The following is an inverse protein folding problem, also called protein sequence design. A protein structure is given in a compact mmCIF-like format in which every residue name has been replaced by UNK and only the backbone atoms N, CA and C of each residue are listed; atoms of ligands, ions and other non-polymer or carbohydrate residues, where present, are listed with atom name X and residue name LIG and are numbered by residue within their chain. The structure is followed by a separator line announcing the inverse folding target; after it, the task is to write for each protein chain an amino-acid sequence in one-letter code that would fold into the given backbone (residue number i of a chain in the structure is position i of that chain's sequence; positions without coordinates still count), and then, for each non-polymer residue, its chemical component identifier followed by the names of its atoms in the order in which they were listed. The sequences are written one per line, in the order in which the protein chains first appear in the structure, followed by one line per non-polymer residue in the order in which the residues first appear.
data_IF_813460105254
#
_entry.id   IF_813460105254
#
_cell.length_a   1.000
_cell.length_b   1.000
_cell.length_c   1.000
_cell.angle_alpha   90.00
_cell.angle_beta   90.00
_cell.angle_gamma   90.00
#
_symmetry.space_group_name_H-M   'P 1'
#
loop_
_entity.id
_entity.type
_entity.pdbx_description
1 polymer ?
#
# COMPACT_ATOMS: atom_id res chain seq x y z
N UNK A 1 13.62 -14.70 4.62
CA UNK A 1 14.06 -14.08 5.64
C UNK A 1 15.43 -14.68 6.35
N UNK A 2 16.35 -14.45 5.73
CA UNK A 2 17.73 -15.23 5.86
C UNK A 2 18.52 -14.61 7.66
N UNK A 3 18.23 -13.31 8.44
CA UNK A 3 18.64 -12.70 9.47
C UNK A 3 17.80 -13.44 10.33
N UNK A 4 17.89 -13.62 11.12
CA UNK A 4 17.27 -14.01 12.93
C UNK A 4 16.66 -12.84 13.59
N UNK A 5 15.50 -13.05 13.62
CA UNK A 5 14.36 -12.34 14.19
C UNK A 5 15.25 -11.25 15.71
N UNK A 6 15.99 -11.97 16.13
CA UNK A 6 16.81 -11.08 17.95
C UNK A 6 17.54 -10.37 17.04
N UNK A 7 18.31 -10.80 16.00
CA UNK A 7 19.31 -9.53 14.94
C UNK A 7 18.35 -8.57 14.87
N UNK A 8 17.23 -9.03 13.61
CA UNK A 8 16.23 -8.20 13.49
C UNK A 8 15.95 -6.73 14.02
N UNK A 9 15.71 -8.19 15.63
CA UNK A 9 14.61 -6.56 16.40
C UNK A 9 15.92 -5.28 17.20
N UNK A 10 16.49 -6.27 17.03
CA UNK A 10 17.93 -5.72 18.03
C UNK A 10 18.33 -4.08 16.77
N UNK A 11 18.70 -4.32 15.15
CA UNK A 11 18.47 -3.60 14.50
C UNK A 11 17.41 -2.75 14.19
N UNK A 12 16.30 -2.95 14.98
CA UNK A 12 15.06 -1.97 14.46
C UNK A 12 14.69 -0.72 15.24
N UNK A 13 16.05 -0.96 16.16
CA UNK A 13 16.54 0.37 17.71
C UNK A 13 16.71 1.11 16.97
N UNK A 14 15.79 2.62 17.23
CA UNK A 14 16.32 4.06 16.43
C UNK A 14 17.64 4.77 16.48
N UNK A 15 18.43 4.60 17.03
CA UNK A 15 19.83 4.02 16.90
C UNK A 15 20.71 3.41 15.63
N UNK A 16 20.44 2.16 15.08
CA UNK A 16 20.46 1.80 14.04
C UNK A 16 19.76 1.84 12.87
N UNK A 17 18.59 2.75 12.68
CA UNK A 17 18.26 2.83 11.49
C UNK A 17 18.44 4.16 11.34
N UNK A 18 19.41 5.63 12.16
CA UNK A 18 19.32 6.74 12.07
C UNK A 18 21.01 6.63 11.32
N UNK A 19 21.49 5.76 11.90
CA UNK A 19 22.74 5.48 11.26
C UNK A 19 22.67 4.96 9.48
N UNK A 20 21.78 4.48 9.21
CA UNK A 20 21.46 4.54 7.62
C UNK A 20 20.60 5.04 7.06
N UNK A 21 20.05 6.10 7.83
CA UNK A 21 19.22 7.27 7.61
C UNK A 21 17.74 6.72 7.04
N UNK A 22 17.48 5.37 7.57
CA UNK A 22 16.24 4.45 7.40
C UNK A 22 15.17 4.39 8.70
N UNK A 23 15.17 5.53 9.39
CA UNK A 23 14.07 5.59 9.85
C UNK A 23 12.78 5.34 10.10
N UNK A 24 12.29 5.02 9.17
CA UNK A 24 10.80 5.19 8.81
C UNK A 24 10.11 3.94 9.53
N UNK A 25 9.09 4.05 10.19
CA UNK A 25 7.88 2.89 10.62
C UNK A 25 7.78 1.91 10.19
N UNK A 26 8.26 2.05 8.34
CA UNK A 26 8.04 0.37 7.43
C UNK A 26 9.15 -0.44 7.58
N UNK A 27 10.32 0.39 8.36
CA UNK A 27 11.50 -0.26 8.35
C UNK A 27 11.56 -0.77 9.63
N UNK A 28 11.30 -0.27 10.25
CA UNK A 28 10.69 -0.80 11.60
C UNK A 28 9.79 -2.10 11.91
N UNK A 29 8.84 -1.91 11.42
CA UNK A 29 8.04 -2.95 10.85
C UNK A 29 8.45 -4.41 10.18
N UNK A 30 8.66 -3.85 9.13
CA UNK A 30 9.53 -5.37 8.31
C UNK A 30 10.75 -6.10 9.43
N UNK A 31 11.35 -4.93 10.09
CA UNK A 31 12.36 -5.63 11.17
C UNK A 31 11.57 -6.50 12.22
N UNK A 32 10.93 -6.09 12.80
CA UNK A 32 10.01 -6.79 13.76
C UNK A 32 8.89 -7.72 13.50
N UNK A 33 9.09 -8.54 12.03
CA UNK A 33 8.05 -9.41 11.79
C UNK A 33 8.70 -10.61 12.09
N UNK A 34 8.15 -11.70 12.80
CA UNK A 34 8.45 -12.98 13.02
C UNK A 34 8.73 -14.20 11.96
N UNK A 35 7.36 -13.95 10.99
CA UNK A 35 7.27 -14.89 10.10
C UNK A 35 7.18 -14.37 8.56
N UNK A 36 7.60 -14.85 7.50
CA UNK A 36 7.14 -14.31 5.86
C UNK A 36 6.61 -13.92 5.57
N UNK A 37 4.92 -14.77 6.06
CA UNK A 37 3.98 -13.95 6.44
C UNK A 37 3.29 -13.04 6.88
N UNK A 38 3.67 -12.94 8.28
CA UNK A 38 3.48 -11.18 8.92
C UNK A 38 4.33 -10.75 8.15
N UNK A 39 5.01 -10.64 7.60
CA UNK A 39 5.53 -9.53 6.48
C UNK A 39 5.02 -9.34 5.46
N UNK A 40 4.47 -10.65 4.65
CA UNK A 40 3.42 -10.22 3.43
C UNK A 40 2.33 -9.70 4.08
N UNK A 41 1.53 -9.77 5.45
CA UNK A 41 0.42 -9.17 5.64
C UNK A 41 0.41 -8.02 6.37
N UNK A 42 1.71 -7.54 6.27
CA UNK A 42 1.87 -6.06 7.83
C UNK A 42 2.44 -5.34 5.99
N UNK A 43 2.52 -5.32 4.73
CA UNK A 43 2.85 -4.77 3.73
C UNK A 43 1.25 -4.43 3.05
N UNK A 44 0.06 -4.76 3.32
CA UNK A 44 -0.91 -5.04 2.68
C UNK A 44 -2.40 -4.55 3.94
N UNK A 45 -2.17 -4.99 5.79
CA UNK A 45 -2.80 -4.11 6.34
C UNK A 45 -2.76 -3.04 7.16
N UNK A 46 -1.11 -2.72 6.78
CA UNK A 46 -0.65 -1.51 7.77
C UNK A 46 -1.18 -1.43 9.35
N UNK A 47 -1.32 -2.87 9.77
CA UNK A 47 -2.06 -2.82 11.23
C UNK A 47 -2.61 -2.06 12.14
N UNK A 48 -4.03 -1.54 11.19
CA UNK A 48 -4.96 -0.43 11.79
C UNK A 48 -3.96 0.56 12.68
N UNK A 49 -3.07 1.58 11.54
CA UNK A 49 -2.13 2.17 12.85
C UNK A 49 -3.02 3.47 13.42
N UNK A 50 -3.74 4.18 12.86
CA UNK A 50 -5.32 4.78 13.67
C UNK A 50 -5.86 4.69 14.48
N UNK A 51 -6.10 3.02 14.33
CA UNK A 51 -7.10 2.88 16.04
C UNK A 51 -6.59 2.51 16.97
N UNK A 52 -7.44 2.87 18.05
CA UNK A 52 -6.84 2.02 19.44
C UNK A 52 -6.55 0.67 19.81
N UNK A 53 -7.59 -0.24 19.48
CA UNK A 53 -7.58 -1.29 19.08
C UNK A 53 -7.57 -1.66 17.50
N UNK A 54 -6.62 -2.66 17.36
CA UNK A 54 -6.64 -3.01 16.22
C UNK A 54 -7.09 -4.66 15.71
N UNK A 55 -8.22 -4.34 14.81
CA UNK A 55 -8.66 -5.32 14.40
C UNK A 55 -8.41 -6.19 12.83
N UNK A 56 -7.94 -7.13 12.55
CA UNK A 56 -7.42 -7.67 11.70
C UNK A 56 -8.22 -9.38 11.44
N UNK A 57 -9.14 -9.27 11.85
CA UNK A 57 -10.01 -10.58 11.93
C UNK A 57 -10.90 -11.00 10.39
N UNK A 58 -10.74 -9.88 9.32
CA UNK A 58 -11.30 -9.70 8.67
C UNK A 58 -9.91 -10.73 7.38
N UNK A 59 -8.50 -10.59 7.95
CA UNK A 59 -7.40 -11.36 7.16
C UNK A 59 -7.80 -13.21 7.33
N UNK A 60 -8.48 -13.06 8.61
CA UNK A 60 -8.51 -15.34 8.86
C UNK A 60 -9.65 -14.92 7.50
N UNK A 61 -10.21 -14.61 6.20
CA UNK A 61 -10.54 -14.69 4.70
C UNK A 61 -9.71 -15.05 4.27
N UNK A 62 -8.44 -14.53 4.22
CA UNK A 62 -7.07 -14.75 3.04
C UNK A 62 -5.77 -15.74 3.87
N UNK A 63 -6.38 -16.67 4.08
CA UNK A 63 -5.12 -17.69 4.86
C UNK A 63 -4.47 -18.64 3.71
N UNK A 64 -5.55 -18.97 2.86
CA UNK A 64 -4.98 -19.75 1.72
C UNK A 64 -3.52 -19.77 0.88
N UNK A 65 -3.38 -18.11 0.68
CA UNK A 65 -2.49 -17.75 -0.03
C UNK A 65 -0.92 -17.97 0.75
N UNK A 66 -1.05 -18.40 2.22
CA UNK A 66 -0.09 -18.91 2.46
C UNK A 66 0.42 -20.36 2.05
N UNK A 67 -0.36 -20.64 1.33
CA UNK A 67 0.12 -22.56 1.03
C UNK A 67 -0.14 -22.66 -0.74
N UNK A 68 -0.36 -21.65 -1.35
CA UNK A 68 -0.20 -21.68 -2.82
C UNK A 68 1.05 -21.78 -3.40
N UNK A 69 1.86 -21.24 -2.89
CA UNK A 69 3.47 -21.45 -3.53
C UNK A 69 4.19 -21.17 -2.40
N UNK A 70 5.26 -22.03 -2.43
CA UNK A 70 6.75 -22.11 -1.65
C UNK A 70 7.30 -20.88 -1.47
N UNK A 71 7.51 -20.09 -3.07
CA UNK A 71 7.79 -18.76 -2.69
C UNK A 71 7.10 -17.40 -2.67
N UNK A 72 8.28 -16.86 -1.80
CA UNK A 72 7.44 -15.73 -0.97
C UNK A 72 7.05 -15.05 -1.97
N UNK A 73 7.88 -14.15 -2.53
CA UNK A 73 6.91 -13.14 -3.40
C UNK A 73 5.98 -13.93 -4.47
N UNK A 74 5.96 -14.94 -4.95
CA UNK A 74 4.64 -15.44 -5.33
C UNK A 74 3.83 -15.48 -4.19
N UNK A 75 3.23 -15.58 -3.41
CA UNK A 75 2.81 -15.96 -2.26
C UNK A 75 2.18 -14.39 -1.59
N UNK A 76 3.06 -13.51 -1.71
CA UNK A 76 2.87 -11.97 -2.25
C UNK A 76 2.06 -11.48 -3.07
N UNK A 77 2.32 -11.81 -4.37
CA UNK A 77 1.68 -11.44 -5.28
C UNK A 77 -0.25 -12.01 -5.08
N UNK A 78 0.03 -13.07 -5.08
CA UNK A 78 -1.42 -13.74 -4.59
C UNK A 78 -2.25 -13.22 -4.11
N UNK A 79 -1.88 -12.84 -3.05
CA UNK A 79 -2.56 -11.47 -1.58
C UNK A 79 -2.94 -10.80 -2.79
N UNK A 80 -1.89 -10.25 -2.93
CA UNK A 80 -1.83 -8.84 -4.01
C UNK A 80 -3.00 -8.65 -5.09
N UNK A 81 -3.45 -9.53 -5.73
CA UNK A 81 -4.44 -9.51 -6.40
C UNK A 81 -5.98 -9.40 -5.91
N UNK A 82 -5.84 -10.21 -4.90
CA UNK A 82 -7.14 -10.25 -3.62
C UNK A 82 -7.19 -8.88 -2.99
N UNK A 83 -6.27 -8.34 -2.38
CA UNK A 83 -5.95 -7.04 -1.81
C UNK A 83 -6.07 -6.02 -2.77
N UNK A 84 -5.04 -5.51 -3.34
CA UNK A 84 -4.64 -4.68 -3.93
C UNK A 84 -5.72 -3.71 -5.11
N UNK A 85 -5.83 -5.09 -6.20
CA UNK A 85 -6.98 -5.10 -7.02
C UNK A 85 -7.82 -4.85 -7.12
N UNK A 86 -8.37 -6.31 -6.31
CA UNK A 86 -10.14 -5.73 -6.19
C UNK A 86 -10.15 -4.86 -5.65
N UNK A 87 -9.70 -3.94 -4.29
CA UNK A 87 -10.31 -3.44 -3.75
C UNK A 87 -9.27 -1.74 -4.00
N UNK A 88 -8.57 -1.06 -4.62
CA UNK A 88 -7.62 -0.10 -5.00
C UNK A 88 -7.70 0.24 -6.75
N UNK A 89 -7.43 -0.80 -7.42
CA UNK A 89 -7.17 -0.28 -8.71
C UNK A 89 -8.08 -0.49 -9.52
N UNK A 90 -8.79 -2.15 -9.41
CA UNK A 90 -9.49 -1.73 -10.51
C UNK A 90 -10.95 -1.20 -10.01
N UNK A 91 -11.27 -0.92 -9.11
CA UNK A 91 -12.27 -0.04 -8.36
C UNK A 91 -12.56 1.21 -8.70
N UNK A 92 -11.16 1.76 -8.35
CA UNK A 92 -11.05 3.23 -9.22
C UNK A 92 -11.28 3.68 -10.81
N UNK A 93 -10.11 2.72 -11.40
CA UNK A 93 -10.81 2.89 -12.89
C UNK A 93 -12.28 2.78 -13.24
N UNK A 94 -12.31 1.82 -12.75
CA UNK A 94 -14.26 0.82 -13.49
C UNK A 94 -15.24 2.18 -12.97
N UNK A 95 -14.77 2.88 -11.44
CA UNK A 95 -15.61 3.77 -11.11
C UNK A 95 -15.57 5.11 -11.81
N UNK A 96 -14.22 5.82 -12.01
CA UNK A 96 -13.78 6.85 -12.72
C UNK A 96 -14.49 6.77 -14.09
N UNK A 97 -14.42 5.43 -14.72
CA UNK A 97 -14.60 5.39 -15.96
C UNK A 97 -15.87 5.25 -16.68
N UNK A 98 -17.15 4.50 -15.74
CA UNK A 98 -18.30 3.99 -16.10
C UNK A 98 -19.45 5.57 -15.37
N UNK A 99 -18.91 6.54 -14.84
CA UNK A 99 -19.01 7.58 -14.45
C UNK A 99 -19.28 8.84 -15.62
N UNK A 100 -18.81 7.88 -17.15
CA UNK A 100 -18.84 8.75 -18.07
C UNK A 100 -18.67 7.95 -19.52
N UNK A 101 -19.65 6.62 -18.71
CA UNK A 101 -20.18 5.84 -20.20
C UNK A 101 -18.72 5.15 -20.86
N UNK A 102 -17.27 5.16 -20.12
CA UNK A 102 -16.27 4.58 -20.82
C UNK A 102 -16.19 3.57 -20.30
N UNK A 103 -15.86 1.94 -21.23
CA UNK A 103 -15.45 1.16 -20.97
C UNK A 103 -13.87 0.73 -20.85
N UNK A 104 -13.43 0.25 -19.78
CA UNK A 104 -11.66 0.04 -19.81
C UNK A 104 -11.68 -1.44 -19.78
N UNK A 105 -10.61 -1.92 -20.53
CA UNK A 105 -10.16 -3.42 -20.66
C UNK A 105 -8.89 -3.18 -19.87
N UNK A 106 -8.41 -4.41 -19.47
CA UNK A 106 -7.24 -4.62 -18.88
C UNK A 106 -6.75 -5.89 -19.27
N UNK A 107 -5.83 -5.86 -20.44
CA UNK A 107 -5.48 -7.10 -21.11
C UNK A 107 -4.63 -7.84 -20.50
N UNK A 108 -3.79 -6.95 -19.17
CA UNK A 108 -2.78 -8.26 -18.22
C UNK A 108 -3.20 -8.75 -17.33
N UNK A 109 -5.33 -8.78 -17.05
CA UNK A 109 -6.29 -9.09 -16.17
C UNK A 109 -6.26 -10.19 -16.22
N UNK A 110 -6.25 -10.27 -17.84
CA UNK A 110 -6.94 -11.78 -18.75
C UNK A 110 -6.49 -12.87 -17.92
N UNK A 111 -7.16 -14.11 -17.53
CA UNK A 111 -6.90 -15.44 -16.69
C UNK A 111 -5.92 -15.82 -17.10
N UNK A 112 -5.94 -16.11 -18.52
CA UNK A 112 -4.98 -16.82 -19.36
C UNK A 112 -3.36 -16.04 -18.86
N UNK A 113 -3.51 -14.93 -18.92
CA UNK A 113 -2.15 -14.78 -18.72
C UNK A 113 -1.49 -14.44 -17.47
N UNK A 114 -2.68 -14.53 -16.44
CA UNK A 114 -2.41 -14.73 -15.10
C UNK A 114 -2.19 -16.21 -15.00
N UNK A 115 -2.42 -17.60 -15.49
CA UNK A 115 -2.22 -18.62 -14.92
C UNK A 115 -0.72 -18.85 -15.56
N UNK A 116 -0.66 -18.52 -16.84
CA UNK A 116 0.37 -18.65 -17.56
C UNK A 116 1.59 -18.22 -16.59
N UNK A 117 1.73 -16.90 -16.16
CA UNK A 117 2.23 -16.32 -15.51
C UNK A 117 3.22 -17.12 -14.17
N UNK A 118 1.86 -17.51 -13.76
CA UNK A 118 1.93 -18.41 -12.40
C UNK A 118 3.06 -19.64 -12.35
N UNK A 119 2.69 -20.11 -13.61
CA UNK A 119 3.84 -21.08 -14.38
C UNK A 119 5.06 -21.15 -14.45
N UNK A 120 5.55 -19.64 -15.05
CA UNK A 120 6.99 -19.19 -14.61
C UNK A 120 7.34 -19.29 -13.16
N UNK A 121 8.99 -19.44 -13.40
CA UNK A 121 9.51 -19.72 -12.41
C UNK A 121 9.82 -17.80 -11.80
N UNK A 122 9.97 -17.58 -10.37
CA UNK A 122 10.03 -15.65 -10.05
C UNK A 122 10.95 -15.16 -11.07
N UNK A 123 12.14 -15.69 -11.28
CA UNK A 123 13.46 -14.85 -11.87
C UNK A 123 12.85 -14.67 -13.33
N UNK A 124 11.89 -14.74 -13.73
CA UNK A 124 11.28 -14.23 -15.20
C UNK A 124 10.53 -12.57 -14.95
N UNK A 125 9.94 -12.84 -13.87
CA UNK A 125 9.20 -12.05 -13.70
C UNK A 125 9.77 -10.74 -12.63
N UNK A 126 10.85 -11.12 -11.93
CA UNK A 126 11.40 -10.38 -10.50
C UNK A 126 13.08 -11.12 -10.57
N UNK A 127 14.09 -10.10 -10.39
CA UNK A 127 15.39 -11.06 -10.10
C UNK A 127 16.29 -9.47 -10.01
N UNK A 128 17.02 -9.56 -8.15
CA UNK A 128 18.06 -8.66 -8.10
C UNK A 128 17.37 -7.20 -8.43
N UNK A 129 15.86 -6.55 -8.43
CA UNK A 129 15.45 -5.44 -8.17
C UNK A 129 15.38 -5.30 -9.58
N UNK A 130 15.63 -6.18 -11.11
CA UNK A 130 15.03 -6.16 -12.10
C UNK A 130 13.69 -6.24 -11.88
N UNK A 131 12.43 -5.40 -11.99
CA UNK A 131 11.19 -5.96 -12.16
C UNK A 131 10.43 -6.02 -13.27
N UNK A 132 9.60 -6.51 -13.48
CA UNK A 132 9.07 -6.87 -15.24
C UNK A 132 9.30 -7.57 -15.70
N UNK A 133 11.05 -8.21 -15.65
CA UNK A 133 11.92 -8.67 -16.74
C UNK A 133 11.24 -9.48 -17.76
N UNK A 134 10.57 -10.02 -17.59
CA UNK A 134 9.91 -11.03 -19.43
C UNK A 134 9.06 -9.85 -19.69
N UNK A 135 8.60 -9.00 -19.72
CA UNK A 135 8.09 -7.50 -20.28
C UNK A 135 9.27 -7.50 -20.57
N UNK A 136 9.88 -6.61 -20.20
CA UNK A 136 11.27 -5.65 -20.61
C UNK A 136 11.97 -6.57 -22.10
N UNK A 137 12.14 -8.33 -21.76
CA UNK A 137 12.94 -9.05 -22.74
C UNK A 137 12.08 -8.74 -24.02
N UNK A 138 10.81 -9.23 -23.64
CA UNK A 138 9.67 -8.98 -25.15
C UNK A 138 9.76 -7.56 -25.78
N UNK A 139 9.40 -6.62 -24.85
CA UNK A 139 9.73 -5.25 -25.39
C UNK A 139 10.60 -4.89 -26.07
N UNK A 140 11.80 -5.29 -26.07
CA UNK A 140 13.54 -4.68 -26.98
C UNK A 140 13.23 -5.13 -28.13
N UNK A 141 12.27 -6.46 -28.30
CA UNK A 141 11.47 -7.06 -29.61
C UNK A 141 11.20 -5.73 -30.81
N UNK A 142 10.61 -5.06 -29.63
CA UNK A 142 9.49 -4.04 -30.61
C UNK A 142 9.75 -2.24 -30.49
N UNK A 143 10.00 -1.84 -29.26
CA UNK A 143 10.80 -0.80 -29.37
C UNK A 143 11.94 -0.49 -28.49
N UNK A 144 12.68 0.52 -28.66
CA UNK A 144 13.98 0.89 -27.79
C UNK A 144 14.02 0.99 -26.21
N UNK A 145 15.02 0.14 -25.88
CA UNK A 145 14.92 -0.28 -24.59
C UNK A 145 15.14 1.21 -23.81
N UNK A 146 15.80 2.41 -23.94
CA UNK A 146 15.73 3.40 -23.41
C UNK A 146 14.16 4.32 -23.32
N UNK A 147 12.90 3.69 -24.07
CA UNK A 147 11.71 3.84 -23.97
C UNK A 147 11.20 3.60 -22.66
N UNK A 148 11.32 2.48 -21.89
CA UNK A 148 10.44 1.46 -21.03
C UNK A 148 11.69 1.13 -20.36
N UNK A 149 13.13 1.28 -20.25
CA UNK A 149 13.90 1.18 -19.04
C UNK A 149 14.07 2.14 -18.66
N UNK A 150 12.59 2.73 -17.00
CA UNK A 150 12.68 3.95 -16.76
C UNK A 150 12.54 2.96 -14.93
N UNK A 151 12.86 3.75 -14.15
CA UNK A 151 11.67 3.28 -12.76
C UNK A 151 10.32 3.43 -12.67
N UNK A 152 10.13 2.31 -12.10
CA UNK A 152 8.66 2.20 -12.22
C UNK A 152 7.39 3.47 -11.34
N UNK A 153 6.93 4.09 -12.08
CA UNK A 153 5.78 5.20 -12.00
C UNK A 153 4.94 4.65 -11.32
N UNK A 154 4.34 5.17 -10.43
CA UNK A 154 2.90 4.58 -10.03
C UNK A 154 1.58 5.44 -10.56
N UNK A 155 0.50 5.64 -10.17
CA UNK A 155 -0.70 6.72 -10.66
C UNK A 155 -0.39 7.40 -9.35
N UNK A 156 0.51 7.99 -8.73
CA UNK A 156 0.01 8.53 -7.60
C UNK A 156 -0.02 9.95 -7.35
N UNK A 157 -1.48 10.23 -7.40
CA UNK A 157 -1.68 12.01 -7.24
C UNK A 157 -1.15 12.66 -6.02
N UNK A 158 -0.46 13.80 -6.23
CA UNK A 158 -0.01 14.57 -5.29
C UNK A 158 -0.73 14.99 -3.89
N UNK A 159 -1.37 14.29 -3.22
CA UNK A 159 -2.23 14.34 -1.84
C UNK A 159 -1.56 14.87 -1.03
N UNK A 160 -0.06 14.35 -1.04
CA UNK A 160 0.47 15.58 0.01
C UNK A 160 0.67 16.57 -0.15
N UNK A 161 0.86 17.11 -1.23
CA UNK A 161 1.21 18.26 -1.40
C UNK A 161 -0.40 18.68 -1.40
N UNK A 162 -1.48 18.29 -1.97
CA UNK A 162 -2.74 19.12 -2.04
C UNK A 162 -3.08 19.61 -0.12
N UNK A 163 -2.78 18.30 0.62
CA UNK A 163 -2.81 18.43 1.65
C UNK A 163 -2.27 19.86 2.65
N UNK A 164 -1.00 20.22 2.13
CA UNK A 164 -0.39 20.70 2.78
C UNK A 164 -0.48 22.33 2.26
N UNK A 165 -1.63 22.26 0.91
CA UNK A 165 -1.35 23.49 0.39
C UNK A 165 -2.69 23.67 0.16
N UNK A 166 -3.17 23.52 -1.39
CA UNK A 166 -4.37 23.68 -2.03
C UNK A 166 -5.64 23.27 -1.66
N UNK A 167 -5.42 22.00 -0.43
CA UNK A 167 -6.85 21.60 -0.19
C UNK A 167 -6.34 21.66 1.25
N UNK A 168 -5.60 22.44 2.16
CA UNK A 168 -5.13 22.57 3.12
C UNK A 168 -6.54 22.83 4.42
N UNK A 169 -7.62 23.77 4.12
CA UNK A 169 -8.50 23.97 5.02
C UNK A 169 -9.57 23.56 4.85
N UNK A 170 -9.78 22.56 3.75
CA UNK A 170 -10.84 21.61 3.63
C UNK A 170 -10.52 20.68 4.38
N UNK A 171 -8.94 20.18 4.35
CA UNK A 171 -9.16 19.22 5.18
C UNK A 171 -9.21 19.59 6.79
N UNK A 172 -8.84 20.54 6.84
CA UNK A 172 -8.94 21.13 8.29
C UNK A 172 -10.40 20.76 8.85
N UNK A 173 -11.18 21.60 7.94
CA UNK A 173 -12.78 21.43 8.43
C UNK A 173 -13.27 20.68 8.29
N UNK A 174 -13.15 19.38 7.15
CA UNK A 174 -13.56 18.16 7.41
C UNK A 174 -12.96 17.09 8.48
N UNK A 175 -11.71 17.35 9.02
CA UNK A 175 -11.14 16.62 9.75
C UNK A 175 -11.08 17.02 10.95
N UNK A 176 -12.49 17.98 11.40
CA UNK A 176 -12.51 18.54 13.08
C UNK A 176 -13.14 17.59 13.78
N UNK A 177 -12.70 18.10 15.12
CA UNK A 177 -13.12 16.97 16.20
C UNK A 177 -14.19 16.36 16.25
N UNK A 178 -15.30 17.29 16.01
CA UNK A 178 -17.07 16.76 15.96
C UNK A 178 -16.85 15.31 15.22
N UNK A 179 -16.13 15.29 13.55
CA UNK A 179 -15.92 14.78 13.21
C UNK A 179 -14.99 13.52 13.67
N UNK A 180 -13.83 13.47 14.05
CA UNK A 180 -13.14 12.39 14.70
C UNK A 180 -13.92 11.54 16.07
N UNK A 181 -14.46 12.34 16.54
CA UNK A 181 -15.19 11.43 17.51
C UNK A 181 -16.65 10.93 17.50
N UNK A 182 -16.98 11.15 16.10
CA UNK A 182 -17.73 10.34 15.41
C UNK A 182 -17.20 8.79 14.73
N UNK A 183 -16.19 8.64 14.43
CA UNK A 183 -15.18 7.47 13.98
C UNK A 183 -14.92 6.63 15.21
N UNK A 184 -15.78 5.21 15.52
CA UNK A 184 -15.32 4.38 16.43
C UNK A 184 -13.91 3.56 16.56
N UNK A 185 -13.44 3.68 17.54
CA UNK A 185 -12.02 3.46 17.60
C UNK A 185 -10.75 3.60 17.36
N UNK A 186 -11.27 4.69 16.81
CA UNK A 186 -10.10 6.12 16.38
C UNK A 186 -9.36 6.65 17.58
N UNK A 187 -7.70 6.41 17.39
CA UNK A 187 -7.02 7.33 18.17
C UNK A 187 -6.75 8.70 18.06
N UNK A 188 -7.76 9.61 18.42
CA UNK A 188 -8.17 11.06 17.94
C UNK A 188 -6.70 11.73 18.17
N UNK A 189 -6.08 11.69 19.18
CA UNK A 189 -5.04 12.15 19.67
C UNK A 189 -3.39 12.13 19.10
N UNK A 190 -3.52 10.44 18.23
CA UNK A 190 -2.40 9.82 17.23
C UNK A 190 -1.88 10.65 16.39
N UNK A 191 -3.80 10.76 15.39
CA UNK A 191 -4.18 11.05 14.79
C UNK A 191 -4.04 12.95 14.09
N UNK A 192 -4.44 13.62 15.50
CA UNK A 192 -4.07 14.76 15.34
C UNK A 192 -2.59 15.51 15.21
N UNK A 193 -1.68 14.44 16.06
CA UNK A 193 -0.52 14.83 15.81
C UNK A 193 0.49 14.17 14.89
N UNK A 194 -0.23 13.32 13.80
CA UNK A 194 -0.07 13.25 12.42
C UNK A 194 -0.48 14.01 11.88
N UNK A 195 -1.37 14.64 11.91
CA UNK A 195 -2.00 15.49 10.94
C UNK A 195 -1.28 16.85 10.99
N UNK A 196 -0.47 16.92 12.26
CA UNK A 196 0.07 18.65 12.58
C UNK A 196 1.48 18.03 11.75
N UNK A 197 2.06 16.75 12.05
CA UNK A 197 3.50 16.36 11.69
C UNK A 197 3.49 16.96 9.88
N UNK A 198 1.86 16.24 9.58
CA UNK A 198 2.36 16.21 8.03
C UNK A 198 2.20 17.84 7.35
N UNK A 199 1.46 18.87 8.00
CA UNK A 199 1.13 19.82 7.53
C UNK A 199 2.59 20.72 8.22
N UNK A 200 3.42 20.14 8.72
CA UNK A 200 4.55 21.04 9.16
C UNK A 200 5.85 20.58 8.55
N UNK A 201 5.60 19.49 7.66
CA UNK A 201 6.42 18.69 6.51
C UNK A 201 7.51 17.77 7.29
N UNK A 202 7.11 17.43 8.49
CA UNK A 202 7.91 16.68 9.01
C UNK A 202 7.65 15.13 8.79
N UNK A 203 6.20 14.48 8.55
CA UNK A 203 6.61 13.53 7.80
C UNK A 203 5.53 13.51 6.83
N UNK A 204 5.26 12.46 5.67
CA UNK A 204 4.41 12.12 4.81
C UNK A 204 3.64 11.22 5.56
N UNK A 205 2.12 11.62 6.05
CA UNK A 205 1.29 10.91 6.28
C UNK A 205 0.23 10.69 5.48
N UNK A 206 0.13 11.34 4.44
CA UNK A 206 -0.78 10.95 3.48
C UNK A 206 -2.05 10.35 3.38
N UNK A 207 -1.25 9.27 2.96
CA UNK A 207 -2.19 8.22 3.17
C UNK A 207 -3.01 7.96 4.20
N UNK A 208 -2.68 8.06 5.11
CA UNK A 208 -3.86 7.90 6.67
C UNK A 208 -4.10 8.84 6.77
N UNK A 209 -3.89 10.05 6.43
CA UNK A 209 -5.04 11.32 6.54
C UNK A 209 -6.03 11.15 5.56
N UNK A 210 -5.78 10.71 4.00
CA UNK A 210 -6.21 10.32 2.98
C UNK A 210 -7.89 9.47 3.57
N UNK A 211 -7.31 8.73 4.03
CA UNK A 211 -8.64 7.51 4.62
C UNK A 211 -9.62 8.12 5.31
N UNK A 212 -9.03 8.98 6.37
CA UNK A 212 -10.31 9.70 7.13
C UNK A 212 -10.87 10.85 6.13
N UNK A 213 -10.48 11.20 5.70
CA UNK A 213 -10.85 12.32 4.82
C UNK A 213 -11.67 11.94 3.65
N UNK A 214 -12.07 10.64 3.02
CA UNK A 214 -12.70 9.86 2.15
C UNK A 214 -13.63 9.72 3.50
N UNK A 215 -13.01 9.16 4.79
CA UNK A 215 -14.54 8.63 5.55
C UNK A 215 -15.17 9.93 5.61
N UNK A 216 -14.93 10.88 5.94
CA UNK A 216 -15.82 11.86 6.18
C UNK A 216 -16.63 12.41 4.81
N UNK A 217 -16.17 12.28 4.36
CA UNK A 217 -17.13 12.98 2.99
C UNK A 217 -18.26 11.67 2.57
N UNK A 218 -17.82 10.42 2.97
CA UNK A 218 -18.89 9.31 3.39
C UNK A 218 -19.94 9.81 4.49
N UNK A 219 -19.46 9.91 5.72
CA UNK A 219 -20.27 10.74 6.64
C UNK A 219 -21.03 11.75 6.13
N UNK A 220 -20.62 12.98 5.72
CA UNK A 220 -21.68 13.89 5.31
C UNK A 220 -22.67 13.76 4.33
N UNK A 221 -22.24 12.71 3.25
CA UNK A 221 -22.81 12.67 1.96
C UNK A 221 -24.25 11.54 2.70
N UNK A 222 -23.97 10.48 3.89
CA UNK A 222 -24.73 9.38 4.15
C UNK A 222 -25.56 9.60 5.35
N UNK A 223 -25.42 10.72 6.08
CA UNK A 223 -25.83 11.20 7.68
C UNK A 223 -25.24 10.29 8.55
N UNK A 224 -23.85 10.01 8.77
CA UNK A 224 -23.86 9.64 10.20
C UNK A 224 -22.89 10.73 10.84
#
# INVERSE_FOLDING_TARGET
MHIPYFIRKFLSRPFFLNLINQNSHRVRNALNTKTENDFIENIFSRKGFLLKKKRQDWMKHFQDYKHWSKHIIQRAADLNIKLWLENDSNVKVDRASMAYSVEVRSPFLDYRVIEYARTLPVNFRYQKGNQKRILKDLLEEYIPRELFNKPKKGFSVPIAYWIRNELKSEFKQALNDEFLKKVPNLNIEKFKRIFQEHLDGQSDHSPNIWKLYVLSKWYEKYGY
#
